data_IF_625799824702
#
_entry.id   IF_625799824702
#
_cell.length_a   1.000
_cell.length_b   1.000
_cell.length_c   1.000
_cell.angle_alpha   90.00
_cell.angle_beta   90.00
_cell.angle_gamma   90.00
#
_symmetry.space_group_name_H-M   'P 1'
#
loop_
_entity.id
_entity.type
_entity.pdbx_description
1 polymer ?
#
# COMPACT_ATOMS: atom_id res chain seq x y z
N UNK A 1 18.65 -5.65 3.68
CA UNK A 1 17.37 -4.74 4.28
C UNK A 1 16.68 -5.37 5.36
N UNK A 2 16.72 -4.85 6.19
CA UNK A 2 15.63 -5.57 7.61
C UNK A 2 13.93 -5.59 6.76
N UNK A 3 13.74 -6.97 6.88
CA UNK A 3 12.30 -7.32 6.26
C UNK A 3 11.33 -7.10 7.53
N UNK A 4 11.14 -5.92 7.59
CA UNK A 4 10.17 -5.22 8.94
C UNK A 4 8.56 -5.89 7.88
N UNK A 5 8.13 -6.83 8.82
CA UNK A 5 6.43 -7.20 8.45
C UNK A 5 6.15 -5.90 8.41
N UNK A 6 4.98 -5.51 7.26
CA UNK A 6 4.34 -4.42 7.69
C UNK A 6 3.55 -4.54 8.89
N UNK A 7 3.77 -3.48 9.85
CA UNK A 7 2.26 -3.36 10.77
C UNK A 7 1.41 -3.42 10.22
N UNK A 8 0.14 -3.91 11.19
CA UNK A 8 -1.13 -3.82 10.73
C UNK A 8 -1.81 -2.02 10.55
N UNK A 9 -1.35 -1.35 10.70
CA UNK A 9 -1.56 0.39 10.57
C UNK A 9 -0.81 0.85 9.27
N UNK A 10 0.29 0.24 8.92
CA UNK A 10 1.10 0.46 7.87
C UNK A 10 0.37 -0.26 6.87
N UNK A 11 -0.01 -1.22 6.70
CA UNK A 11 -0.72 -2.28 6.10
C UNK A 11 -1.84 -1.51 5.56
N UNK A 12 -2.74 -0.84 6.81
CA UNK A 12 -4.17 -0.54 6.33
C UNK A 12 -3.83 1.38 5.24
N UNK A 13 -2.77 1.86 5.60
CA UNK A 13 -2.62 2.78 4.93
C UNK A 13 -2.17 2.96 3.10
N UNK A 14 -1.16 1.69 3.36
CA UNK A 14 -0.55 0.96 1.82
C UNK A 14 -2.10 1.30 1.26
N UNK A 15 -3.20 0.48 1.53
CA UNK A 15 -4.51 -0.48 1.05
C UNK A 15 -5.10 0.76 0.61
N UNK A 16 -5.40 2.29 1.70
CA UNK A 16 -6.31 2.83 1.56
C UNK A 16 -5.63 4.21 0.82
N UNK A 17 -4.44 4.42 0.74
CA UNK A 17 -3.55 5.15 -0.13
C UNK A 17 -3.74 4.70 -1.73
N UNK A 18 -3.42 3.26 -1.85
CA UNK A 18 -3.69 2.76 -3.29
C UNK A 18 -5.02 2.84 -3.88
N UNK A 19 -5.91 2.13 -2.65
CA UNK A 19 -7.30 2.53 -3.28
C UNK A 19 -8.12 3.57 -3.54
N UNK A 20 -7.42 4.75 -3.16
CA UNK A 20 -7.79 5.91 -3.70
C UNK A 20 -7.09 6.41 -4.92
N UNK A 21 -5.88 5.99 -5.33
CA UNK A 21 -5.36 5.96 -6.23
C UNK A 21 -6.29 5.52 -7.55
N UNK A 22 -6.68 4.19 -7.57
CA UNK A 22 -7.48 3.76 -8.71
C UNK A 22 -8.98 4.39 -8.39
N UNK A 23 -9.29 4.96 -7.06
CA UNK A 23 -10.83 5.41 -7.15
C UNK A 23 -10.81 6.45 -8.25
N UNK A 24 -9.54 6.92 -8.49
CA UNK A 24 -9.33 8.45 -9.19
C UNK A 24 -8.51 8.12 -10.68
N UNK A 25 -9.11 6.95 -10.85
CA UNK A 25 -8.95 6.46 -12.20
C UNK A 25 -7.04 5.85 -12.57
N UNK A 26 -6.41 5.64 -11.78
CA UNK A 26 -5.42 5.02 -11.64
C UNK A 26 -5.34 3.58 -11.79
N UNK A 27 -4.66 2.95 -13.05
CA UNK A 27 -4.23 1.62 -14.03
C UNK A 27 -4.02 0.48 -12.60
N UNK A 28 -4.83 -0.33 -12.34
CA UNK A 28 -4.66 -1.27 -12.08
C UNK A 28 -2.92 -2.24 -12.06
N UNK A 29 -2.17 -2.74 -11.83
CA UNK A 29 -1.20 -3.72 -11.75
C UNK A 29 -1.57 -5.25 -11.78
N UNK A 30 -2.57 -5.07 -11.58
CA UNK A 30 -3.06 -6.91 -11.43
C UNK A 30 -4.14 -6.40 -12.50
N UNK A 31 -4.51 -8.13 -13.02
CA UNK A 31 -6.19 -8.33 -13.77
C UNK A 31 -7.34 -7.87 -12.57
N UNK A 32 -8.09 -6.93 -13.39
CA UNK A 32 -9.19 -6.64 -12.50
C UNK A 32 -10.45 -6.64 -13.90
N UNK A 33 -11.67 -7.46 -13.32
CA UNK A 33 -12.62 -7.52 -13.55
C UNK A 33 -13.68 -5.74 -12.74
N UNK A 34 -14.55 -5.40 -13.97
CA UNK A 34 -15.44 -4.20 -13.57
C UNK A 34 -15.74 -3.96 -12.61
N UNK A 35 -16.24 -5.10 -11.55
CA UNK A 35 -17.45 -5.30 -10.29
C UNK A 35 -16.14 -5.43 -9.45
N UNK A 36 -15.04 -5.35 -9.44
CA UNK A 36 -13.90 -5.20 -8.33
C UNK A 36 -14.26 -3.71 -7.34
N UNK A 37 -14.21 -4.07 -6.24
CA UNK A 37 -13.94 -2.47 -5.00
C UNK A 37 -12.63 -2.14 -5.59
N UNK A 38 -11.93 -1.03 -5.40
CA UNK A 38 -10.85 -0.45 -5.55
C UNK A 38 -10.10 -0.96 -4.08
N UNK A 39 -10.23 -1.03 -2.84
CA UNK A 39 -9.95 -1.91 -1.70
C UNK A 39 -9.48 -3.55 -2.51
N UNK A 40 -10.02 -4.37 -2.65
CA UNK A 40 -9.80 -5.59 -3.11
C UNK A 40 -8.63 -5.47 -4.17
N UNK A 41 -8.52 -4.71 -4.84
CA UNK A 41 -7.77 -4.20 -5.90
C UNK A 41 -6.21 -4.17 -5.31
N UNK A 42 -6.40 -2.64 -4.33
CA UNK A 42 -5.14 -2.78 -3.75
C UNK A 42 -4.81 -3.69 -3.09
N UNK A 43 -5.70 -4.46 -2.06
CA UNK A 43 -5.14 -5.66 -1.45
C UNK A 43 -4.46 -6.87 -2.21
N UNK A 44 -4.83 -6.96 -3.28
CA UNK A 44 -4.64 -8.32 -4.38
C UNK A 44 -2.95 -7.56 -4.71
N UNK A 45 -3.02 -6.27 -4.91
CA UNK A 45 -1.77 -5.88 -5.54
C UNK A 45 -0.96 -6.03 -4.27
N UNK A 46 -1.19 -5.78 -2.66
CA UNK A 46 -0.17 -6.01 -1.94
C UNK A 46 -0.06 -6.79 -2.06
N UNK A 47 -0.58 -8.09 -1.98
CA UNK A 47 -0.53 -10.02 -1.85
C UNK A 47 0.45 -9.95 -2.54
N UNK A 48 0.00 -10.02 -3.87
CA UNK A 48 1.18 -9.93 -4.91
C UNK A 48 2.28 -9.28 -4.82
N UNK A 49 2.80 -8.01 -4.16
CA UNK A 49 3.43 -7.69 -4.33
C UNK A 49 4.61 -6.98 -5.32
N UNK A 50 3.27 -6.35 -6.45
CA UNK A 50 3.24 -5.57 -7.03
C UNK A 50 2.83 -3.87 -6.74
N UNK A 51 2.64 -3.59 -5.71
CA UNK A 51 1.96 -2.68 -5.32
C UNK A 51 3.20 -1.25 -5.54
N UNK A 52 2.77 -0.16 -5.85
CA UNK A 52 3.78 0.91 -6.60
C UNK A 52 3.95 2.04 -5.60
N UNK A 53 4.31 1.22 -3.98
CA UNK A 53 4.15 1.98 -3.13
C UNK A 53 5.16 1.28 -2.46
N UNK A 54 6.01 2.29 -1.32
CA UNK A 54 6.92 2.38 -0.13
C UNK A 54 6.85 2.92 0.73
N UNK A 55 6.75 2.15 2.31
CA UNK A 55 7.21 2.73 3.58
C UNK A 55 8.41 3.11 4.00
N UNK A 56 8.21 4.42 4.36
CA UNK A 56 8.97 4.99 5.28
C UNK A 56 9.05 5.19 6.40
N UNK A 57 9.72 4.33 7.35
CA UNK A 57 8.87 4.67 8.84
C UNK A 57 10.00 5.90 9.06
N UNK A 58 9.47 7.03 9.82
CA UNK A 58 10.20 7.91 10.10
C UNK A 58 10.95 7.38 10.56
N UNK A 59 12.52 7.93 10.70
CA UNK A 59 13.25 7.94 11.80
C UNK A 59 12.91 8.58 13.24
N UNK A 60 12.72 8.34 14.18
CA UNK A 60 13.08 9.03 15.20
C UNK A 60 14.31 9.62 14.66
N UNK A 61 14.68 10.92 14.85
CA UNK A 61 15.36 11.68 15.28
C UNK A 61 15.69 11.43 16.88
N UNK A 62 16.69 11.05 17.19
CA UNK A 62 16.59 11.09 18.54
C UNK A 62 17.35 12.38 19.03
N UNK A 63 16.59 12.82 19.51
CA UNK A 63 16.70 14.53 20.30
C UNK A 63 18.27 14.50 20.78
N UNK A 64 19.19 14.90 20.31
CA UNK A 64 20.43 14.55 21.43
C UNK A 64 19.89 15.54 22.30
N UNK A 65 20.52 15.04 23.38
CA UNK A 65 20.24 15.09 24.94
C UNK A 65 21.25 16.47 25.37
#
# INVERSE_FOLDING_TARGET
MASKKLTRFEKARIIGARALQISMGAKPRVDVTPDLDPIDIATMELQKKVLPLDVRPREMHKKAG
#
